data_IF_984731345341
#
_entry.id   IF_984731345341
#
_cell.length_a   1.000
_cell.length_b   1.000
_cell.length_c   1.000
_cell.angle_alpha   90.00
_cell.angle_beta   90.00
_cell.angle_gamma   90.00
#
_symmetry.space_group_name_H-M   'P 1'
#
loop_
_entity.id
_entity.type
_entity.pdbx_description
1 polymer ?
#
# COMPACT_ATOMS: atom_id res chain seq x y z
N UNK A 1 -12.56 -19.98 -2.18
CA UNK A 1 -13.47 -19.38 -2.86
C UNK A 1 -12.00 -18.82 -4.04
N UNK A 2 -12.79 -18.84 -5.18
CA UNK A 2 -12.31 -18.18 -6.46
C UNK A 2 -11.77 -17.19 -6.30
N UNK A 3 -10.29 -16.21 -6.35
CA UNK A 3 -10.74 -14.57 -6.34
C UNK A 3 -10.38 -15.00 -7.50
N UNK A 4 -11.46 -14.34 -8.21
CA UNK A 4 -11.44 -13.25 -9.52
C UNK A 4 -10.99 -12.15 -9.89
N UNK A 5 -9.82 -11.94 -10.35
CA UNK A 5 -10.06 -10.28 -10.67
C UNK A 5 -11.43 -9.82 -10.98
N UNK A 6 -11.30 -8.72 -10.45
CA UNK A 6 -12.74 -7.48 -10.66
C UNK A 6 -12.43 -7.11 -11.84
N UNK A 7 -13.58 -7.44 -12.44
CA UNK A 7 -13.61 -6.84 -13.89
C UNK A 7 -14.53 -5.20 -14.29
N UNK A 8 -15.49 -4.89 -13.44
CA UNK A 8 -16.29 -4.36 -13.77
C UNK A 8 -15.83 -2.41 -13.32
N UNK A 9 -16.50 -1.45 -14.40
CA UNK A 9 -16.41 -0.12 -13.92
C UNK A 9 -16.16 0.36 -12.75
N UNK A 10 -16.37 -0.23 -11.59
CA UNK A 10 -16.48 0.42 -10.13
C UNK A 10 -15.85 0.16 -9.47
N UNK A 11 -15.42 -0.10 -8.16
CA UNK A 11 -14.67 -1.07 -8.01
C UNK A 11 -15.43 -1.81 -6.58
N UNK A 12 -14.94 -2.36 -6.07
CA UNK A 12 -15.97 -3.83 -5.36
C UNK A 12 -16.16 -2.85 -4.32
N UNK A 13 -15.78 -2.13 -3.58
CA UNK A 13 -16.44 -1.04 -2.58
C UNK A 13 -17.61 0.07 -3.48
N UNK A 14 -17.82 -0.31 -4.79
CA UNK A 14 -19.33 0.41 -5.23
C UNK A 14 -18.57 1.95 -5.88
N UNK A 15 -19.52 2.80 -5.57
CA UNK A 15 -19.62 4.17 -6.72
C UNK A 15 -18.44 4.63 -5.00
N UNK A 16 -17.39 5.43 -5.28
CA UNK A 16 -16.67 5.91 -3.96
C UNK A 16 -16.11 7.18 -4.91
N UNK A 17 -15.40 7.95 -3.82
CA UNK A 17 -14.24 9.14 -4.11
C UNK A 17 -13.65 8.95 -4.94
N UNK A 18 -13.05 8.11 -5.27
CA UNK A 18 -11.93 7.47 -5.75
C UNK A 18 -12.73 6.96 -7.34
N UNK A 19 -13.72 6.99 -7.74
CA UNK A 19 -14.36 6.71 -8.79
C UNK A 19 -14.73 8.62 -9.58
N UNK A 20 -14.57 9.43 -8.89
CA UNK A 20 -14.90 10.60 -9.63
C UNK A 20 -13.59 10.84 -9.81
N UNK A 21 -12.47 10.86 -8.79
CA UNK A 21 -11.46 11.05 -8.97
C UNK A 21 -10.43 10.38 -9.95
N UNK A 22 -10.66 9.19 -10.33
CA UNK A 22 -10.59 8.67 -11.38
C UNK A 22 -11.25 9.33 -12.90
N UNK A 23 -12.38 9.44 -12.69
CA UNK A 23 -13.02 10.31 -14.03
C UNK A 23 -12.39 11.53 -14.03
N UNK A 24 -12.53 12.70 -12.60
CA UNK A 24 -11.71 13.69 -13.42
C UNK A 24 -9.94 13.55 -13.86
N UNK A 25 -9.04 12.47 -13.69
CA UNK A 25 -7.98 12.55 -13.97
C UNK A 25 -8.14 11.85 -14.99
N UNK A 26 -9.01 11.21 -15.44
CA UNK A 26 -8.61 10.56 -16.94
C UNK A 26 -9.27 11.40 -17.80
N UNK A 27 -10.30 12.60 -17.61
CA UNK A 27 -10.89 13.26 -18.68
C UNK A 27 -10.36 14.57 -18.50
N UNK A 28 -10.97 15.28 -17.42
CA UNK A 28 -10.20 17.34 -17.06
C UNK A 28 -8.85 17.47 -17.00
N UNK A 29 -8.37 16.50 -16.21
CA UNK A 29 -6.99 16.86 -15.88
C UNK A 29 -6.17 16.24 -17.16
N UNK A 30 -6.53 15.15 -17.74
CA UNK A 30 -6.00 14.26 -19.00
C UNK A 30 -4.87 15.35 -20.00
N UNK A 31 -3.69 15.65 -19.77
CA UNK A 31 -3.72 16.33 -21.16
C UNK A 31 -3.69 16.05 -22.64
N UNK A 32 -3.85 14.63 -22.35
CA UNK A 32 -4.24 14.31 -24.20
C UNK A 32 -5.45 15.09 -24.62
N UNK A 33 -6.50 15.21 -23.18
CA UNK A 33 -8.09 15.91 -23.81
C UNK A 33 -7.59 17.42 -23.77
N UNK A 34 -6.88 17.90 -22.66
CA UNK A 34 -6.76 19.13 -23.16
C UNK A 34 -6.11 19.79 -23.74
N UNK A 35 -5.33 19.06 -24.20
CA UNK A 35 -3.99 19.48 -25.46
C UNK A 35 -5.08 19.58 -26.38
N UNK A 36 -6.00 18.34 -26.82
CA UNK A 36 -6.30 18.11 -28.14
C UNK A 36 -7.15 19.34 -28.10
N UNK A 37 -7.98 19.62 -26.90
CA UNK A 37 -9.11 20.83 -26.77
C UNK A 37 -8.50 22.00 -27.08
N UNK A 38 -7.45 22.31 -26.62
CA UNK A 38 -6.58 23.75 -27.02
C UNK A 38 -6.12 23.72 -28.36
N UNK A 39 -5.07 22.63 -29.10
CA UNK A 39 -5.14 22.57 -30.75
C UNK A 39 -6.24 23.10 -31.31
N UNK A 40 -7.35 21.97 -31.05
CA UNK A 40 -8.48 22.59 -32.00
C UNK A 40 -8.87 23.80 -31.88
N UNK A 41 -9.08 24.62 -30.38
CA UNK A 41 -9.38 25.90 -30.45
C UNK A 41 -8.34 26.89 -30.59
N UNK A 42 -7.28 27.12 -30.96
CA UNK A 42 -6.24 27.51 -31.56
C UNK A 42 -5.95 27.54 -33.65
N UNK A 43 -6.01 26.28 -33.84
CA UNK A 43 -5.93 25.76 -35.28
C UNK A 43 -7.37 25.99 -35.60
N UNK A 44 -8.42 25.85 -35.95
CA UNK A 44 -9.81 25.89 -36.96
C UNK A 44 -10.59 27.18 -36.33
N UNK A 45 -11.11 27.34 -37.65
CA UNK A 45 -12.20 28.35 -37.95
C UNK A 45 -12.81 28.91 -36.27
N UNK A 46 -13.84 27.49 -36.12
CA UNK A 46 -14.65 27.41 -35.43
C UNK A 46 -14.40 27.89 -33.89
N UNK A 47 -13.13 26.95 -33.61
CA UNK A 47 -12.30 27.29 -32.47
C UNK A 47 -11.58 28.50 -31.97
N UNK A 48 -11.14 29.13 -32.79
CA UNK A 48 -10.95 30.56 -32.79
C UNK A 48 -12.48 31.67 -32.42
N UNK A 49 -13.40 31.47 -33.23
CA UNK A 49 -14.73 32.29 -32.56
C UNK A 49 -15.37 31.81 -31.24
N UNK A 50 -14.68 30.57 -30.98
CA UNK A 50 -15.29 30.42 -29.70
C UNK A 50 -14.33 30.69 -28.51
N UNK A 51 -13.00 31.10 -29.05
CA UNK A 51 -12.10 31.46 -27.69
C UNK A 51 -12.49 33.05 -28.17
N UNK A 52 -12.81 33.54 -29.12
CA UNK A 52 -12.92 34.67 -29.14
C UNK A 52 -14.53 35.47 -28.46
N UNK A 53 -15.36 34.41 -28.31
CA UNK A 53 -16.41 34.33 -27.59
C UNK A 53 -16.64 34.35 -26.05
N UNK A 54 -15.60 33.26 -25.56
CA UNK A 54 -16.14 33.05 -24.18
C UNK A 54 -14.17 32.86 -23.92
N UNK A 55 -13.49 33.83 -23.64
CA UNK A 55 -11.79 34.26 -23.29
C UNK A 55 -11.74 33.55 -21.69
N UNK A 56 -12.63 33.55 -20.63
CA UNK A 56 -12.66 32.81 -19.63
C UNK A 56 -12.96 31.50 -19.65
N UNK A 57 -13.42 30.48 -20.74
CA UNK A 57 -13.39 29.20 -21.00
C UNK A 57 -11.61 28.63 -21.19
N UNK A 58 -11.29 29.71 -22.20
CA UNK A 58 -9.76 29.13 -23.01
C UNK A 58 -8.55 29.84 -22.15
N UNK A 59 -8.54 30.48 -21.18
CA UNK A 59 -8.23 30.81 -19.80
C UNK A 59 -8.22 29.61 -18.87
N UNK A 60 -9.41 29.06 -18.29
CA UNK A 60 -9.32 27.62 -17.64
C UNK A 60 -8.97 26.47 -18.14
N UNK A 61 -8.95 26.44 -19.81
CA UNK A 61 -8.61 25.23 -20.12
C UNK A 61 -7.10 25.14 -20.45
N UNK A 62 -6.35 26.12 -20.49
CA UNK A 62 -4.89 26.07 -20.29
C UNK A 62 -4.52 25.74 -18.96
N UNK A 63 -5.07 26.21 -17.57
CA UNK A 63 -4.65 26.07 -16.32
C UNK A 63 -4.94 24.86 -16.42
N UNK A 64 -5.70 24.20 -16.50
CA UNK A 64 -6.08 22.61 -16.35
C UNK A 64 -4.58 21.64 -17.41
N UNK A 65 -4.31 22.09 -19.01
CA UNK A 65 -3.68 21.89 -19.30
C UNK A 65 -2.18 21.77 -18.92
N UNK A 66 -1.80 23.07 -17.94
CA UNK A 66 -1.23 23.56 -17.33
C UNK A 66 -0.53 22.18 -16.09
N UNK A 67 -1.62 22.30 -15.06
CA UNK A 67 -1.84 21.40 -14.02
C UNK A 67 -1.64 19.86 -14.56
N UNK A 68 -2.11 19.09 -15.43
CA UNK A 68 -2.03 18.31 -15.84
C UNK A 68 -1.16 17.55 -16.29
N UNK A 69 0.04 18.76 -17.17
CA UNK A 69 1.28 18.44 -17.92
C UNK A 69 2.32 18.05 -16.59
N UNK A 70 1.90 19.21 -15.57
CA UNK A 70 2.51 19.85 -13.97
C UNK A 70 2.45 17.87 -13.43
N UNK A 71 1.24 17.42 -13.53
CA UNK A 71 0.80 16.22 -12.68
C UNK A 71 1.86 15.31 -13.36
N UNK A 72 2.14 15.05 -14.92
CA UNK A 72 3.01 14.63 -15.70
C UNK A 72 3.96 14.16 -14.88
N UNK A 73 4.92 15.17 -15.21
CA UNK A 73 6.43 15.70 -14.87
C UNK A 73 6.34 15.14 -13.72
N UNK A 74 5.87 15.40 -12.66
CA UNK A 74 5.55 15.83 -11.11
C UNK A 74 5.66 13.58 -10.94
N UNK A 75 4.83 12.93 -11.37
CA UNK A 75 4.22 11.56 -11.93
C UNK A 75 5.87 10.94 -11.90
N UNK A 76 6.48 11.56 -13.07
CA UNK A 76 7.54 10.95 -14.00
C UNK A 76 8.94 10.96 -12.45
N UNK A 77 8.93 12.35 -12.63
CA UNK A 77 10.16 12.71 -11.40
C UNK A 77 9.85 11.71 -9.97
N UNK A 78 8.91 11.05 -9.55
CA UNK A 78 8.44 10.74 -8.19
C UNK A 78 9.08 9.16 -8.55
N UNK A 79 8.55 8.32 -9.88
CA UNK A 79 8.91 7.34 -9.76
C UNK A 79 10.22 6.84 -9.97
N UNK A 80 10.61 8.09 -10.98
CA UNK A 80 12.21 8.37 -11.45
C UNK A 80 13.46 8.20 -10.10
N UNK A 81 12.49 9.02 -8.47
CA UNK A 81 13.45 9.05 -7.52
C UNK A 81 13.34 7.99 -6.76
N UNK A 82 12.22 7.30 -6.50
CA UNK A 82 11.72 6.07 -5.82
C UNK A 82 12.08 5.37 -6.08
N UNK A 83 12.32 4.67 -7.75
CA UNK A 83 13.70 3.78 -8.44
C UNK A 83 14.95 4.24 -8.55
N UNK A 84 15.60 5.17 -8.13
CA UNK A 84 17.17 5.94 -7.59
C UNK A 84 17.29 6.06 -9.26
N UNK A 85 16.96 6.49 -10.24
CA UNK A 85 16.86 6.42 -11.29
C UNK A 85 17.69 5.24 -11.97
N UNK A 86 17.30 4.34 -11.81
CA UNK A 86 17.76 2.46 -11.97
C UNK A 86 16.31 1.70 -12.52
N UNK A 87 17.04 0.95 -13.41
CA UNK A 87 16.13 0.01 -14.41
C UNK A 87 16.33 -1.50 -13.35
N UNK A 88 15.18 -2.41 -13.24
CA UNK A 88 15.80 -3.41 -12.73
C UNK A 88 14.66 -4.62 -12.99
N UNK A 89 15.10 -5.82 -14.20
CA UNK A 89 14.75 -6.50 -14.69
C UNK A 89 13.52 -7.87 -13.27
N UNK A 90 12.44 -8.35 -13.57
CA UNK A 90 12.08 -9.36 -12.68
C UNK A 90 11.61 -10.03 -13.83
N UNK A 91 11.91 -11.64 -13.85
CA UNK A 91 11.93 -12.81 -14.25
C UNK A 91 10.80 -13.56 -13.38
N UNK A 92 9.43 -12.82 -13.20
CA UNK A 92 8.21 -13.35 -12.24
C UNK A 92 8.21 -14.74 -11.83
N UNK A 93 8.77 -15.70 -13.33
CA UNK A 93 8.67 -17.66 -12.83
C UNK A 93 9.94 -17.79 -12.28
N UNK A 94 11.24 -17.18 -12.32
CA UNK A 94 12.19 -17.41 -11.57
C UNK A 94 12.39 -16.29 -9.79
N UNK A 95 11.48 -15.46 -9.57
CA UNK A 95 11.24 -15.36 -8.56
C UNK A 95 10.15 -16.30 -7.40
N UNK A 96 10.80 -15.34 -6.04
CA UNK A 96 10.21 -16.19 -4.82
C UNK A 96 9.83 -15.17 -4.15
N UNK A 97 8.66 -15.19 -3.60
CA UNK A 97 7.82 -13.98 -2.67
C UNK A 97 7.54 -14.78 -1.78
N UNK A 98 8.37 -14.45 -0.15
CA UNK A 98 7.87 -14.52 1.23
C UNK A 98 6.87 -13.60 1.39
N UNK A 99 5.59 -14.05 2.03
CA UNK A 99 4.57 -13.33 2.80
C UNK A 99 4.27 -13.41 3.93
N UNK A 100 4.82 -12.84 4.65
CA UNK A 100 4.05 -12.95 6.51
C UNK A 100 2.81 -12.81 6.40
N UNK A 101 2.31 -13.22 7.40
CA UNK A 101 0.81 -13.07 7.89
C UNK A 101 0.04 -13.53 6.59
N UNK A 102 0.30 -14.63 6.10
CA UNK A 102 0.06 -15.21 4.69
C UNK A 102 -1.28 -16.60 5.00
N UNK A 103 -1.71 -16.83 5.94
CA UNK A 103 -2.14 -17.47 6.48
C UNK A 103 -4.37 -17.04 5.89
N UNK A 104 -4.31 -15.73 5.96
CA UNK A 104 -5.49 -15.10 6.51
C UNK A 104 -5.37 -13.66 5.77
N UNK A 105 -6.70 -13.15 5.58
CA UNK A 105 -7.00 -11.98 5.15
C UNK A 105 -6.19 -11.27 3.95
N UNK A 106 -5.58 -10.11 3.93
CA UNK A 106 -4.91 -9.56 2.81
C UNK A 106 -3.37 -10.32 2.21
N UNK A 107 -2.90 -10.73 3.34
CA UNK A 107 -1.80 -11.70 2.94
C UNK A 107 -1.93 -12.60 2.28
N UNK A 108 -3.19 -13.88 2.89
CA UNK A 108 -3.68 -14.54 1.94
C UNK A 108 -3.72 -14.50 0.75
N UNK A 109 -4.59 -12.95 0.22
CA UNK A 109 -4.89 -13.04 -0.94
C UNK A 109 -3.78 -12.49 -1.73
N UNK A 110 -2.73 -12.00 -1.26
CA UNK A 110 -1.21 -11.05 -2.25
C UNK A 110 -1.01 -12.72 -2.23
N UNK A 111 -0.99 -14.09 -1.34
CA UNK A 111 -0.01 -15.00 -1.63
C UNK A 111 -0.71 -15.88 -2.98
N UNK A 112 -1.87 -16.20 -3.09
CA UNK A 112 -2.77 -16.91 -3.84
C UNK A 112 -2.66 -15.86 -5.30
N UNK A 113 -2.64 -14.46 -5.31
CA UNK A 113 -2.69 -13.77 -6.43
C UNK A 113 -1.13 -13.82 -7.22
N UNK A 114 0.09 -13.70 -6.02
CA UNK A 114 1.66 -13.93 -6.76
C UNK A 114 1.45 -15.44 -7.39
N UNK A 115 1.05 -16.66 -6.82
CA UNK A 115 1.25 -17.62 -6.91
C UNK A 115 0.45 -17.72 -8.64
N UNK A 116 -0.56 -17.35 -8.90
CA UNK A 116 -1.31 -17.25 -10.29
C UNK A 116 -0.44 -16.71 -10.86
N UNK A 117 0.37 -15.53 -10.74
CA UNK A 117 1.46 -15.11 -11.75
C UNK A 117 2.43 -15.93 -11.91
N UNK A 118 2.87 -16.82 -11.53
CA UNK A 118 3.53 -17.80 -11.65
C UNK A 118 4.82 -17.91 -10.89
N UNK A 119 4.69 -17.03 -10.14
CA UNK A 119 5.98 -16.77 -9.11
C UNK A 119 5.66 -18.01 -7.82
N UNK A 120 6.94 -19.00 -7.36
CA UNK A 120 6.83 -19.30 -6.23
C UNK A 120 6.52 -18.52 -4.82
N UNK A 121 5.82 -19.31 -3.63
CA UNK A 121 4.93 -18.02 -2.81
C UNK A 121 5.69 -19.44 -1.49
N UNK A 122 6.52 -18.43 -0.55
CA UNK A 122 6.25 -18.82 0.90
C UNK A 122 5.53 -18.24 1.93
N UNK A 123 4.84 -18.68 2.11
CA UNK A 123 4.03 -18.29 3.38
C UNK A 123 4.58 -18.48 4.69
N UNK A 124 4.98 -17.57 5.66
CA UNK A 124 4.83 -17.60 6.88
C UNK A 124 3.40 -16.87 7.83
N UNK A 125 3.25 -18.26 8.43
CA UNK A 125 2.42 -17.42 9.73
C UNK A 125 2.49 -18.63 10.95
N UNK A 126 1.76 -17.98 11.97
CA UNK A 126 1.48 -19.01 13.21
C UNK A 126 0.53 -19.70 13.33
N UNK A 127 -0.31 -19.83 12.32
CA UNK A 127 -1.52 -20.28 11.59
C UNK A 127 -1.34 -21.34 10.36
N UNK A 128 -1.48 -22.45 10.73
CA UNK A 128 -2.07 -22.52 9.31
C UNK A 128 -3.02 -22.10 8.38
N UNK A 129 -2.95 -21.86 6.56
CA UNK A 129 -3.63 -21.44 5.98
C UNK A 129 -5.03 -22.28 6.05
N UNK A 130 -6.17 -21.38 5.83
CA UNK A 130 -7.28 -22.18 6.42
C UNK A 130 -8.22 -22.10 4.25
N UNK A 131 -7.16 -22.27 3.67
CA UNK A 131 -7.54 -22.27 1.97
C UNK A 131 -6.67 -23.54 1.32
N UNK A 132 -6.81 -23.92 0.52
CA UNK A 132 -5.93 -24.99 -0.35
C UNK A 132 -5.12 -24.18 -1.02
N UNK A 133 -3.45 -24.74 -0.64
CA UNK A 133 -2.34 -24.17 -1.07
C UNK A 133 -2.20 -24.32 -2.41
N UNK A 134 -2.19 -23.63 -3.19
CA UNK A 134 -1.49 -24.27 -4.42
C UNK A 134 -0.39 -24.80 -4.33
N UNK A 135 0.35 -25.21 -5.95
CA UNK A 135 1.27 -26.12 -5.83
C UNK A 135 2.79 -25.22 -5.71
N UNK A 136 2.30 -24.05 -5.75
CA UNK A 136 3.73 -23.10 -5.85
C UNK A 136 3.51 -22.26 -4.36
N UNK A 137 2.58 -23.04 -3.65
CA UNK A 137 2.72 -22.24 -2.27
C UNK A 137 2.85 -22.82 -1.30
N UNK A 138 4.27 -23.15 -0.33
CA UNK A 138 4.47 -23.50 0.12
C UNK A 138 4.57 -22.78 1.93
N UNK A 139 4.19 -23.79 2.73
CA UNK A 139 3.81 -22.73 4.03
C UNK A 139 4.60 -23.33 4.79
N UNK A 140 4.78 -22.07 6.13
CA UNK A 140 6.14 -22.49 7.04
C UNK A 140 5.17 -22.03 8.38
N UNK A 141 5.20 -22.55 9.17
CA UNK A 141 4.61 -22.42 10.63
C UNK A 141 5.87 -21.34 11.31
N UNK A 142 6.02 -20.30 11.87
CA UNK A 142 7.32 -19.04 12.05
C UNK A 142 6.58 -17.85 13.06
N UNK A 143 6.58 -17.94 14.05
CA UNK A 143 6.70 -16.69 14.95
C UNK A 143 7.52 -15.66 14.18
N UNK A 144 7.30 -14.84 13.75
CA UNK A 144 8.14 -13.59 13.33
C UNK A 144 8.69 -12.56 14.22
N UNK A 145 8.18 -12.55 15.76
CA UNK A 145 8.89 -11.93 16.73
C UNK A 145 9.76 -12.46 17.24
N UNK A 146 10.23 -13.83 16.76
CA UNK A 146 11.23 -14.58 16.87
C UNK A 146 12.17 -14.86 16.25
N UNK A 147 13.63 -14.19 16.13
CA UNK A 147 15.11 -13.65 15.54
C UNK A 147 14.97 -15.14 15.20
N UNK A 148 15.20 -16.56 16.07
CA UNK A 148 15.31 -18.02 16.14
C UNK A 148 14.49 -18.52 15.16
N UNK A 149 13.24 -18.38 15.68
CA UNK A 149 12.65 -19.46 14.36
C UNK A 149 12.65 -19.01 13.11
N UNK A 150 12.59 -17.05 13.14
CA UNK A 150 12.74 -16.95 11.43
C UNK A 150 14.08 -17.37 10.97
N UNK A 151 15.58 -17.19 12.11
CA UNK A 151 16.57 -17.96 11.45
C UNK A 151 16.27 -19.15 10.69
N UNK A 152 16.09 -20.58 11.25
CA UNK A 152 16.09 -21.78 11.43
C UNK A 152 14.91 -22.03 10.05
N UNK A 153 13.67 -20.81 10.40
CA UNK A 153 12.39 -21.05 8.98
C UNK A 153 13.38 -20.89 7.89
N UNK A 154 14.13 -19.60 7.68
CA UNK A 154 14.99 -18.97 6.47
C UNK A 154 15.51 -20.16 6.37
N UNK A 155 16.59 -20.41 6.97
CA UNK A 155 17.44 -21.83 6.31
C UNK A 155 16.41 -23.11 5.84
N UNK A 156 15.72 -23.84 6.19
CA UNK A 156 14.86 -24.38 6.09
C UNK A 156 14.04 -24.13 4.02
N UNK A 157 13.69 -23.36 4.43
CA UNK A 157 13.12 -22.34 3.17
C UNK A 157 14.27 -22.43 1.60
N UNK A 158 15.28 -22.03 2.65
CA UNK A 158 16.44 -21.73 1.06
C UNK A 158 17.11 -23.47 0.74
N UNK A 159 16.88 -23.74 1.69
CA UNK A 159 17.12 -25.40 1.03
C UNK A 159 16.04 -25.92 0.56
N UNK A 160 14.79 -25.88 0.91
CA UNK A 160 13.72 -26.59 0.16
C UNK A 160 13.27 -25.64 -1.18
N UNK A 161 13.59 -24.62 -1.39
CA UNK A 161 13.01 -23.64 -2.27
C UNK A 161 14.08 -22.37 -3.07
N UNK A 162 14.64 -21.93 -2.35
CA UNK A 162 15.75 -21.46 -2.61
C UNK A 162 15.75 -19.86 -1.94
N UNK A 163 16.54 -19.04 -2.18
CA UNK A 163 15.85 -17.72 -1.87
C UNK A 163 15.33 -16.76 -1.99
N UNK A 164 14.45 -16.46 -1.55
CA UNK A 164 13.77 -15.15 -1.55
C UNK A 164 14.34 -14.00 -2.15
N UNK A 165 13.34 -13.61 -3.27
CA UNK A 165 13.59 -12.20 -3.81
C UNK A 165 12.39 -11.40 -3.77
N UNK A 166 11.60 -11.74 -3.25
CA UNK A 166 10.48 -10.21 -2.93
C UNK A 166 10.04 -10.75 -1.27
N UNK A 167 10.32 -9.72 -0.38
CA UNK A 167 9.85 -10.07 0.87
C UNK A 167 8.69 -9.19 1.44
N UNK A 168 7.18 -10.10 1.70
CA UNK A 168 6.01 -9.22 2.01
C UNK A 168 6.24 -8.83 3.26
N UNK A 169 6.53 -7.82 3.91
CA UNK A 169 5.61 -7.47 5.52
C UNK A 169 4.60 -7.44 6.08
N UNK A 170 3.56 -8.19 5.77
CA UNK A 170 2.12 -8.02 5.87
C UNK A 170 1.92 -8.13 7.44
N UNK A 171 1.96 -9.24 8.05
CA UNK A 171 1.57 -9.76 9.34
C UNK A 171 1.41 -8.42 10.16
N UNK A 172 0.37 -8.85 11.01
CA UNK A 172 -0.10 -7.39 11.81
C UNK A 172 -1.65 -7.99 12.74
N UNK A 173 -1.18 -7.42 14.14
CA UNK A 173 -1.98 -7.14 15.23
C UNK A 173 -3.09 -6.35 15.26
N UNK A 174 -3.89 -5.94 15.56
CA UNK A 174 -4.87 -4.50 16.32
C UNK A 174 -5.69 -4.94 17.32
N UNK A 175 -5.81 -4.54 17.93
CA UNK A 175 -6.59 -4.19 19.25
C UNK A 175 -7.61 -3.13 19.54
N UNK A 176 -8.59 -2.45 18.72
CA UNK A 176 -9.32 -1.95 18.94
C UNK A 176 -9.87 -1.32 20.51
N UNK A 177 -9.16 -0.35 21.13
CA UNK A 177 -9.66 0.14 22.74
C UNK A 177 -8.50 1.05 22.97
N UNK A 178 -9.21 1.79 24.16
CA UNK A 178 -8.42 3.55 24.58
C UNK A 178 -7.38 2.86 25.34
N UNK A 179 -6.63 3.59 25.06
CA UNK A 179 -5.05 3.20 25.85
C UNK A 179 -5.03 2.38 27.00
N UNK A 180 -6.05 3.32 27.90
CA UNK A 180 -5.75 2.86 29.36
C UNK A 180 -7.03 2.00 29.92
N UNK A 181 -7.50 1.37 29.07
CA UNK A 181 -8.04 -0.32 28.90
C UNK A 181 -7.11 -1.06 28.52
N UNK A 182 -6.11 -0.74 27.85
CA UNK A 182 -5.35 -1.93 27.09
C UNK A 182 -3.89 -2.31 28.80
N UNK A 183 -3.12 -3.53 28.18
CA UNK A 183 -2.38 -4.01 29.06
C UNK A 183 -0.94 -4.25 28.18
N UNK A 184 -0.04 -3.77 28.71
CA UNK A 184 1.15 -3.51 28.44
C UNK A 184 1.38 -4.75 27.51
N UNK A 185 1.33 -5.87 27.81
CA UNK A 185 1.21 -6.98 27.21
C UNK A 185 1.25 -7.09 25.71
N UNK A 186 -0.12 -6.42 25.22
CA UNK A 186 -0.83 -6.10 24.49
C UNK A 186 -0.13 -5.06 23.37
N UNK A 187 -0.20 -3.74 24.06
CA UNK A 187 1.30 -3.18 23.48
C UNK A 187 2.19 -3.03 22.95
N UNK A 188 3.39 -3.88 23.50
CA UNK A 188 4.17 -4.74 23.79
C UNK A 188 3.98 -5.63 21.97
N UNK A 189 3.20 -6.79 22.28
CA UNK A 189 3.00 -7.42 21.17
C UNK A 189 2.90 -6.44 19.81
N UNK A 190 1.86 -5.74 19.65
CA UNK A 190 1.45 -4.70 18.97
C UNK A 190 2.56 -4.55 17.80
N UNK A 191 3.65 -3.99 19.02
CA UNK A 191 4.93 -2.97 18.71
C UNK A 191 6.05 -4.25 17.87
N UNK A 192 5.88 -5.66 18.51
CA UNK A 192 7.04 -6.65 18.22
C UNK A 192 6.29 -7.02 16.71
N UNK A 193 4.99 -7.79 16.66
CA UNK A 193 4.52 -7.90 15.35
C UNK A 193 4.20 -6.99 14.07
N UNK A 194 4.06 -5.58 14.65
CA UNK A 194 3.61 -4.47 13.43
C UNK A 194 5.11 -3.77 13.03
N UNK A 195 5.95 -3.91 14.07
CA UNK A 195 7.40 -3.09 13.51
C UNK A 195 8.00 -4.01 13.50
N UNK A 196 8.64 -4.60 15.32
CA UNK A 196 10.16 -5.24 15.02
C UNK A 196 10.27 -6.26 14.21
N UNK A 197 9.33 -7.01 14.31
CA UNK A 197 9.60 -8.50 13.25
C UNK A 197 9.77 -8.11 11.40
N UNK A 198 9.88 -6.42 11.28
CA UNK A 198 9.80 -6.15 10.00
C UNK A 198 11.82 -5.50 10.29
N UNK A 199 12.32 -5.81 11.14
CA UNK A 199 13.79 -5.51 11.05
C UNK A 199 14.00 -6.90 10.90
N UNK A 200 13.60 -7.78 12.05
CA UNK A 200 14.08 -9.43 11.82
C UNK A 200 13.38 -9.85 10.20
N UNK A 201 12.92 -9.73 10.01
CA UNK A 201 12.81 -10.05 8.50
C UNK A 201 13.85 -9.31 7.68
N UNK A 202 13.90 -8.32 8.04
CA UNK A 202 14.97 -7.44 6.34
C UNK A 202 16.24 -7.71 7.23
N UNK A 203 16.82 -7.97 8.81
CA UNK A 203 18.25 -8.62 9.00
C UNK A 203 18.39 -10.08 8.23
N UNK A 204 17.34 -11.05 8.22
CA UNK A 204 17.12 -12.20 8.03
C UNK A 204 17.80 -12.72 6.22
N UNK A 205 16.62 -11.47 5.40
CA UNK A 205 16.57 -11.82 3.90
C UNK A 205 17.24 -10.34 2.86
N UNK A 206 17.62 -8.98 3.40
CA UNK A 206 18.00 -8.53 2.87
C UNK A 206 19.56 -8.47 2.74
N UNK A 207 20.39 -9.39 3.52
CA UNK A 207 21.58 -9.58 2.78
C UNK A 207 22.14 -10.14 1.57
N UNK A 208 21.22 -11.48 1.20
CA UNK A 208 21.34 -11.90 -0.21
C UNK A 208 20.46 -10.62 -1.30
N UNK A 209 19.45 -10.29 -1.31
CA UNK A 209 19.02 -9.46 -1.77
C UNK A 209 20.56 -8.17 -2.20
N UNK A 210 21.19 -7.69 -1.31
CA UNK A 210 21.67 -6.81 -1.57
C UNK A 210 23.26 -7.57 -2.24
N UNK A 211 23.33 -8.65 -1.92
CA UNK A 211 24.78 -9.23 -2.79
C UNK A 211 24.24 -9.31 -4.03
N UNK A 212 23.40 -10.04 -4.67
CA UNK A 212 22.35 -9.70 -5.97
C UNK A 212 22.33 -8.43 -6.55
N UNK A 213 22.46 -7.03 -5.62
CA UNK A 213 21.33 -6.22 -6.06
C UNK A 213 20.12 -5.92 -6.80
N UNK A 214 19.20 -7.20 -6.55
CA UNK A 214 18.06 -7.14 -7.07
C UNK A 214 17.10 -8.25 -5.94
N UNK A 215 15.75 -6.90 -6.16
CA UNK A 215 14.61 -8.19 -5.20
C UNK A 215 13.85 -6.81 -4.96
N UNK A 216 12.68 -7.08 -3.81
CA UNK A 216 11.88 -6.10 -3.90
C UNK A 216 11.73 -6.68 -2.17
N UNK A 217 11.22 -5.37 -1.07
CA UNK A 217 11.25 -5.33 0.17
C UNK A 217 9.43 -4.41 -0.13
N UNK A 218 8.68 -5.07 0.18
CA UNK A 218 6.98 -4.79 0.46
C UNK A 218 7.02 -4.51 1.78
N UNK A 219 6.30 -3.68 2.20
CA UNK A 219 6.22 -2.89 3.98
C UNK A 219 4.56 -2.61 3.78
N UNK A 220 3.73 -3.29 4.44
CA UNK A 220 2.56 -3.39 4.51
C UNK A 220 2.03 -2.03 5.59
N UNK A 221 2.19 -1.17 6.09
CA UNK A 221 1.60 -0.02 6.42
C UNK A 221 0.14 0.16 7.23
N UNK A 222 -0.53 1.35 6.88
CA UNK A 222 -1.70 1.79 7.15
C UNK A 222 -1.56 3.34 7.19
N UNK A 223 -3.11 3.86 6.35
CA UNK A 223 -3.53 4.99 6.39
C UNK A 223 -3.06 5.31 8.13
N UNK A 224 -2.95 4.81 9.27
CA UNK A 224 -2.59 4.69 10.24
C UNK A 224 -1.51 5.40 10.81
N UNK A 225 -0.88 5.11 9.95
CA UNK A 225 0.60 5.95 9.78
C UNK A 225 0.84 7.16 9.66
N UNK A 226 -0.26 7.96 9.31
CA UNK A 226 -0.50 9.49 9.76
C UNK A 226 -1.59 10.01 10.41
N UNK A 227 -2.64 9.34 10.64
CA UNK A 227 -4.02 9.87 11.24
C UNK A 227 -3.74 8.86 12.11
N UNK A 228 -3.49 9.06 13.73
CA UNK A 228 -4.19 8.69 15.25
C UNK A 228 -5.43 8.63 15.14
N UNK A 229 -6.54 7.46 15.23
CA UNK A 229 -7.61 7.75 15.90
C UNK A 229 -7.29 7.28 17.30
N UNK A 230 -8.71 7.90 17.70
CA UNK A 230 -8.42 7.39 19.39
C UNK A 230 -9.13 5.66 19.54
N UNK A 231 -8.52 5.04 20.61
CA UNK A 231 -8.93 3.90 20.69
C UNK A 231 -7.92 2.25 19.54
N UNK A 232 -7.32 3.44 19.14
CA UNK A 232 -6.27 2.76 18.15
C UNK A 232 -4.63 3.50 18.57
N UNK A 233 -4.02 4.18 19.28
CA UNK A 233 -3.04 4.80 20.07
C UNK A 233 -1.53 3.66 19.48
N UNK A 234 -1.71 2.94 20.24
CA UNK A 234 -0.56 1.39 20.13
C UNK A 234 0.10 1.42 18.46
N UNK A 235 -1.49 1.02 17.96
CA UNK A 235 -1.43 0.18 16.40
C UNK A 235 -1.48 1.29 15.28
N UNK A 236 -1.82 2.88 15.87
CA UNK A 236 -1.11 3.88 15.35
C UNK A 236 0.83 4.47 15.00
N UNK A 237 1.38 4.26 16.50
CA UNK A 237 2.12 4.56 16.65
C UNK A 237 3.10 3.10 16.23
N UNK A 238 2.27 1.88 15.94
CA UNK A 238 3.09 0.97 15.26
C UNK A 238 3.48 0.97 14.00
N UNK A 239 2.55 0.96 13.04
CA UNK A 239 2.09 1.48 11.57
C UNK A 239 2.96 2.73 11.20
N UNK A 240 2.83 4.08 12.17
CA UNK A 240 4.19 5.21 11.91
C UNK A 240 5.66 4.61 11.76
N UNK A 241 5.97 3.54 13.05
CA UNK A 241 7.19 3.62 12.85
C UNK A 241 8.00 2.31 12.10
N UNK A 242 6.47 1.57 11.42
CA UNK A 242 6.78 0.45 10.37
C UNK A 242 6.69 1.49 8.91
N UNK A 243 6.49 3.20 9.00
CA UNK A 243 6.69 3.96 7.53
C UNK A 243 8.23 3.90 7.70
N UNK A 244 8.03 5.15 8.99
CA UNK A 244 9.38 5.36 8.93
C UNK A 244 10.75 4.09 9.07
N UNK A 245 10.25 3.14 9.23
CA UNK A 245 11.35 1.78 8.68
C UNK A 245 11.36 1.81 7.52
N UNK A 246 10.59 1.61 6.84
CA UNK A 246 10.47 1.84 5.00
C UNK A 246 11.05 3.00 4.40
N UNK A 247 11.24 3.97 4.81
CA UNK A 247 12.08 5.48 4.30
C UNK A 247 13.47 5.17 4.92
N UNK A 248 13.49 4.40 6.35
CA UNK A 248 15.12 4.64 6.50
C UNK A 248 15.78 3.53 5.74
N UNK A 249 14.85 2.42 5.86
CA UNK A 249 15.84 1.28 4.92
C UNK A 249 15.69 1.24 3.45
N UNK A 250 15.01 1.98 2.03
CA UNK A 250 15.06 2.44 1.30
C UNK A 250 16.40 3.68 0.89
N UNK A 251 16.52 4.37 1.44
CA UNK A 251 17.73 5.37 1.72
C UNK A 251 19.06 4.32 1.96
N UNK A 252 19.18 3.55 3.13
CA UNK A 252 20.33 2.61 3.75
C UNK A 252 20.96 1.93 2.30
N UNK A 253 19.98 1.18 1.49
CA UNK A 253 19.92 0.32 0.30
C UNK A 253 20.81 1.45 -0.49
N UNK A 254 20.26 2.56 -1.10
CA UNK A 254 20.69 2.93 -1.85
C UNK A 254 21.94 3.42 -1.49
N UNK A 255 22.15 4.11 -0.44
CA UNK A 255 23.45 5.21 0.28
C UNK A 255 24.76 4.34 0.74
N UNK A 256 24.15 3.26 1.72
CA UNK A 256 25.11 2.59 2.06
C UNK A 256 25.64 1.50 1.49
N UNK A 257 24.75 0.58 1.30
CA UNK A 257 24.63 -0.92 0.69
C UNK A 257 25.08 -0.84 -0.87
N UNK A 258 24.79 0.34 -1.35
CA UNK A 258 25.03 0.52 -2.82
C UNK A 258 24.45 -0.37 -3.54
N UNK A 259 23.11 -0.39 -3.25
CA UNK A 259 21.78 -1.19 -3.93
C UNK A 259 20.72 -0.69 -4.50
N UNK A 260 21.30 0.18 -5.55
CA UNK A 260 19.98 0.86 -5.78
C UNK A 260 19.12 0.43 -6.60
N UNK A 261 19.15 -0.89 -7.35
CA UNK A 261 18.03 -2.03 -8.13
C UNK A 261 17.24 -2.65 -7.05
N UNK A 262 17.67 -2.92 -5.88
CA UNK A 262 16.51 -3.39 -4.90
C UNK A 262 15.46 -2.52 -4.73
N UNK A 263 14.24 -2.36 -4.56
CA UNK A 263 12.27 -1.85 -5.03
C UNK A 263 12.16 -1.87 -3.59
N UNK A 264 11.62 -0.89 -3.56
CA UNK A 264 10.95 -0.72 -2.22
C UNK A 264 9.62 -0.08 -2.26
N UNK A 265 8.55 -0.94 -1.88
CA UNK A 265 6.75 -0.66 -1.83
C UNK A 265 6.48 -0.94 -0.97
N UNK A 266 5.65 0.41 -0.12
CA UNK A 266 5.02 0.80 0.88
C UNK A 266 3.34 0.80 0.79
N UNK A 267 2.70 0.25 1.46
CA UNK A 267 1.39 -0.28 0.94
C UNK A 267 0.26 0.41 2.29
N UNK A 268 -0.36 1.20 1.85
CA UNK A 268 -1.05 2.25 2.98
C UNK A 268 -2.71 1.90 2.82
N UNK A 269 -3.20 0.82 3.52
CA UNK A 269 -4.48 0.88 3.00
C UNK A 269 -5.49 1.11 4.42
N UNK A 270 -6.67 2.19 4.45
CA UNK A 270 -7.41 2.33 5.65
C UNK A 270 -8.32 0.84 5.94
N UNK A 271 -9.35 0.87 6.61
CA UNK A 271 -9.70 0.16 7.42
C UNK A 271 -10.48 -0.67 6.03
N UNK A 272 -10.06 -2.45 6.41
CA UNK A 272 -10.39 -3.39 5.57
C UNK A 272 -11.01 -4.74 6.08
N UNK A 273 -12.12 -5.16 5.13
CA UNK A 273 -12.95 -6.47 5.88
C UNK A 273 -12.46 -8.08 5.82
N UNK A 274 -11.08 -7.52 6.89
CA UNK A 274 -10.48 -9.20 7.80
C UNK A 274 -11.08 -9.63 8.95
N UNK A 275 -10.61 -10.29 9.51
CA UNK A 275 -10.41 -10.49 10.76
C UNK A 275 -9.58 -9.71 11.79
N UNK A 276 -8.53 -8.56 11.26
CA UNK A 276 -8.22 -8.04 12.01
C UNK A 276 -8.84 -7.00 12.77
N UNK A 277 -10.06 -6.51 11.93
CA UNK A 277 -11.17 -5.17 12.34
C UNK A 277 -12.14 -6.31 12.91
N UNK A 278 -12.53 -7.51 13.10
CA UNK A 278 -13.66 -8.25 14.18
C UNK A 278 -13.71 -7.30 14.75
N UNK A 279 -15.08 -7.22 15.10
CA UNK A 279 -15.64 -5.75 15.99
C UNK A 279 -15.43 -4.77 16.12
N UNK A 280 -15.22 -4.02 15.08
CA UNK A 280 -15.33 -2.76 14.78
C UNK A 280 -16.38 -2.55 14.05
N UNK A 281 -17.76 -1.82 14.67
CA UNK A 281 -17.85 -0.41 14.02
C UNK A 281 -17.60 0.53 13.11
N UNK A 282 -17.36 0.11 11.57
CA UNK A 282 -16.48 0.90 10.72
C UNK A 282 -17.70 1.93 9.78
N UNK A 283 -17.80 3.44 9.86
CA UNK A 283 -18.24 3.71 8.60
C UNK A 283 -17.94 3.04 7.24
N UNK A 284 -19.08 2.61 7.21
CA UNK A 284 -18.88 2.15 5.13
C UNK A 284 -19.21 3.76 4.83
N UNK A 285 -18.77 4.62 4.58
CA UNK A 285 -19.10 5.70 3.16
C UNK A 285 -18.47 5.93 1.48
N UNK A 286 -19.17 6.78 0.84
CA UNK A 286 -18.79 7.27 -0.21
C UNK A 286 -17.63 7.69 -0.10
N UNK A 287 -17.11 8.34 0.69
CA UNK A 287 -15.62 8.99 1.16
C UNK A 287 -15.03 8.05 1.83
N UNK A 288 -15.36 7.32 3.21
CA UNK A 288 -14.08 6.58 3.49
C UNK A 288 -14.73 4.95 3.92
N UNK A 289 -14.37 4.38 2.09
CA UNK A 289 -15.28 2.94 1.95
C UNK A 289 -14.71 1.96 2.80
N UNK A 290 -14.99 1.40 3.32
CA UNK A 290 -15.02 0.15 4.10
C UNK A 290 -14.02 -1.12 2.75
N UNK A 291 -12.90 -1.07 2.69
CA UNK A 291 -12.13 -1.69 1.73
C UNK A 291 -12.50 -3.32 1.71
N UNK A 292 -12.44 -4.18 0.93
CA UNK A 292 -12.18 -5.50 0.28
C UNK A 292 -11.11 -5.69 0.43
N UNK A 293 -10.52 -7.51 1.26
CA UNK A 293 -9.09 -7.50 1.16
C UNK A 293 -8.85 -8.05 -0.26
N UNK A 294 -9.25 -8.27 -1.46
CA UNK A 294 -8.98 -8.02 -2.67
C UNK A 294 -8.71 -6.99 -3.00
N UNK A 295 -9.25 -5.89 -3.05
CA UNK A 295 -8.80 -4.76 -3.59
C UNK A 295 -7.34 -4.64 -2.95
N UNK A 296 -7.15 -4.71 -1.93
CA UNK A 296 -5.94 -4.10 -0.95
C UNK A 296 -4.62 -5.02 -1.83
N UNK A 297 -5.06 -6.35 -2.10
CA UNK A 297 -3.99 -7.49 -2.56
C UNK A 297 -3.84 -7.22 -4.08
N UNK A 298 -5.13 -6.78 -4.67
CA UNK A 298 -5.18 -6.92 -6.23
C UNK A 298 -3.70 -5.51 -6.45
N UNK A 299 -4.19 -4.25 -5.46
CA UNK A 299 -3.04 -3.25 -5.87
C UNK A 299 -1.96 -3.11 -5.74
N UNK A 300 -1.94 -4.34 -4.50
CA UNK A 300 -0.37 -4.20 -3.96
C UNK A 300 0.05 -5.19 -5.01
N UNK A 301 -0.45 -6.68 -5.28
CA UNK A 301 0.10 -7.74 -6.44
C UNK A 301 0.69 -6.41 -7.43
N UNK A 302 -0.10 -5.95 -8.42
CA UNK A 302 -0.65 -5.23 -9.10
C UNK A 302 1.19 -4.12 -9.34
N UNK A 303 0.94 -3.35 -8.17
CA UNK A 303 2.72 -2.63 -8.15
C UNK A 303 4.16 -3.14 -7.53
N UNK A 304 3.68 -4.68 -7.54
CA UNK A 304 4.97 -5.97 -7.34
C UNK A 304 5.01 -6.00 -8.61
N UNK A 305 4.20 -6.38 -9.44
CA UNK A 305 4.36 -6.51 -10.79
C UNK A 305 4.80 -5.58 -11.85
N UNK A 306 4.74 -4.66 -11.41
CA UNK A 306 5.36 -3.28 -11.91
C UNK A 306 7.12 -3.60 -11.85
N UNK A 307 7.54 -4.39 -10.99
CA UNK A 307 9.16 -3.89 -10.96
C UNK A 307 9.29 -3.32 -10.10
N UNK A 308 8.84 -2.22 -9.94
CA UNK A 308 9.72 -0.61 -9.22
C UNK A 308 9.12 -0.30 -8.02
N UNK A 309 9.88 0.38 -7.06
CA UNK A 309 9.42 0.97 -6.05
C UNK A 309 7.74 1.71 -6.21
N UNK A 310 7.59 1.88 -5.45
CA UNK A 310 6.13 2.69 -5.54
C UNK A 310 5.82 2.84 -3.81
N UNK A 311 4.94 3.68 -3.74
CA UNK A 311 3.34 3.77 -2.70
C UNK A 311 1.97 3.92 -3.11
N UNK A 312 1.27 2.79 -2.46
CA UNK A 312 0.10 2.07 -2.97
C UNK A 312 -1.29 2.55 -1.75
N UNK A 313 -1.73 3.86 -2.32
CA UNK A 313 -2.61 4.52 -0.76
C UNK A 313 -4.11 3.72 -1.24
N UNK A 314 -5.16 3.31 0.14
CA UNK A 314 -6.28 3.36 -0.54
C UNK A 314 -6.84 3.33 0.83
N UNK A 315 -8.46 4.00 0.72
CA UNK A 315 -8.58 4.37 -0.92
C UNK A 315 -7.62 5.77 -0.83
N UNK A 316 -7.91 5.86 -1.99
CA UNK A 316 -7.27 7.24 -2.31
C UNK A 316 -7.51 8.63 -1.81
N UNK A 317 -8.66 8.75 -1.81
CA UNK A 317 -9.66 9.75 -1.48
C UNK A 317 -9.09 10.20 0.21
N UNK A 318 -8.92 9.11 0.80
CA UNK A 318 -8.83 9.60 2.09
C UNK A 318 -7.22 9.70 2.44
N UNK A 319 -6.72 8.81 1.58
CA UNK A 319 -5.16 8.73 1.54
C UNK A 319 -4.86 10.27 1.59
N UNK A 320 -5.08 10.60 0.56
CA UNK A 320 -4.72 12.04 -0.06
C UNK A 320 -4.31 13.16 1.25
N UNK A 321 -5.57 13.17 2.37
CA UNK A 321 -5.60 13.89 3.51
C UNK A 321 -4.62 13.51 4.89
N UNK A 322 -4.90 12.13 4.88
CA UNK A 322 -3.89 11.18 5.68
C UNK A 322 -2.48 11.63 5.41
N UNK A 323 -2.04 11.54 4.19
CA UNK A 323 -0.43 11.92 4.02
C UNK A 323 -0.22 13.39 4.09
N UNK A 324 -1.24 14.39 3.91
CA UNK A 324 -0.81 16.01 4.21
C UNK A 324 -1.03 16.85 5.82
N UNK A 325 -2.14 15.22 6.42
CA UNK A 325 -2.44 16.26 7.70
C UNK A 325 -1.63 16.81 8.40
N UNK A 326 -0.37 16.68 8.56
CA UNK A 326 1.13 17.43 9.32
C UNK A 326 0.97 18.32 9.19
N UNK A 327 0.55 18.80 7.29
CA UNK A 327 1.50 20.44 6.53
C UNK A 327 -0.32 21.37 6.87
N UNK A 328 -1.23 20.42 7.46
CA UNK A 328 -2.82 21.73 7.83
C UNK A 328 -2.42 22.30 8.85
N UNK A 329 -2.93 23.73 9.30
CA UNK A 329 -3.55 23.95 10.52
C UNK A 329 -3.95 22.76 11.41
N UNK A 330 -3.55 23.47 13.06
CA UNK A 330 -3.54 22.47 13.90
C UNK A 330 -5.43 22.13 14.28
N UNK A 331 -5.88 23.37 13.89
CA UNK A 331 -7.31 23.12 14.25
C UNK A 331 -8.07 22.23 13.14
N UNK A 332 -7.39 22.29 11.91
CA UNK A 332 -8.19 20.93 10.86
C UNK A 332 -7.55 20.16 11.08
N UNK A 333 -6.29 20.11 11.75
CA UNK A 333 -6.24 18.21 11.56
C UNK A 333 -6.64 17.64 12.95
N UNK A 334 -7.32 18.07 14.35
CA UNK A 334 -8.12 17.98 15.21
C UNK A 334 -9.36 17.86 14.70
N UNK A 335 -9.98 18.49 13.95
CA UNK A 335 -10.99 18.24 13.63
C UNK A 335 -10.77 17.25 12.35
N UNK A 336 -9.92 16.63 11.86
CA UNK A 336 -9.99 15.02 11.27
C UNK A 336 -10.14 14.37 11.73
N UNK A 337 -9.02 14.32 12.78
CA UNK A 337 -8.70 13.52 14.07
C UNK A 337 -10.48 13.19 14.75
N UNK A 338 -10.48 14.22 15.58
CA UNK A 338 -11.75 13.99 16.48
C UNK A 338 -13.19 13.33 15.49
N UNK A 339 -12.95 13.41 13.37
CA UNK A 339 -14.01 13.38 13.03
C UNK A 339 -13.43 11.63 12.58
N UNK A 340 -12.60 10.77 12.89
CA UNK A 340 -12.14 10.05 12.88
C UNK A 340 -12.58 9.10 13.72
N UNK A 341 -12.82 9.29 15.13
CA UNK A 341 -13.26 8.74 16.46
C UNK A 341 -15.01 8.53 16.32
N UNK A 342 -15.29 9.66 15.45
CA UNK A 342 -17.17 8.96 15.30
C UNK A 342 -17.16 7.75 14.43
N UNK A 343 -16.43 7.62 13.78
CA UNK A 343 -16.25 6.42 12.81
C UNK A 343 -15.83 4.57 13.16
N UNK A 344 -14.86 4.79 14.04
CA UNK A 344 -14.88 4.13 15.06
C UNK A 344 -15.17 3.29 16.11
N UNK A 345 -16.24 3.79 16.30
CA UNK A 345 -17.35 3.62 18.03
C UNK A 345 -17.24 1.77 18.11
N UNK A 346 -16.61 1.17 19.14
CA UNK A 346 -16.84 0.05 19.51
C UNK A 346 -18.22 -0.49 19.95
N UNK A 347 -19.01 -1.37 19.26
CA UNK A 347 -20.49 -1.59 19.97
C UNK A 347 -20.89 -1.78 21.31
N UNK A 348 -19.15 -1.83 22.63
CA UNK A 348 -19.39 -1.86 23.64
C UNK A 348 -19.03 -0.80 24.60
N UNK A 349 -19.03 0.20 24.01
CA UNK A 349 -19.12 1.84 24.99
C UNK A 349 -20.18 2.03 24.47
N UNK A 350 -21.54 1.68 25.31
CA UNK A 350 -22.62 2.25 25.72
C UNK A 350 -22.79 1.93 27.18
#
# INVERSE_FOLDING_TARGET
MSISPHKGWLSREGFTADVIGRILSSTVLAPQATISLLLFAGYTSQGRSLIADRPRIFTALKALASIGLLRIINEFLNRQALNNWTADEFVWRREIALVTGGSDGIGQRIALLLARRGLKVVVLDVQEPKYRTPPNVTFYECDITSSAAVTETAAAIRADIGEPTIIVNNAGVLRTRPLLKGTETETRLAFEVNTLSHYVMAREFLPSLIRHNHGMLVTVASQASHVACSSMVDYAGTKAAALAFHEGIASELKIRYKAPKIRTVVIEPGFCKTSLIDGMSSEDTWFHPLLHPDTVAERTVEQILTGSSGRVILPGSTGFFAENIHSLPFWLQNFIRDRCEMSTRTSHCA
#
